data_IF_794880601843
#
_entry.id   IF_794880601843
#
_cell.length_a   1.000
_cell.length_b   1.000
_cell.length_c   1.000
_cell.angle_alpha   90.00
_cell.angle_beta   90.00
_cell.angle_gamma   90.00
#
_symmetry.space_group_name_H-M   'P 1'
#
loop_
_entity.id
_entity.type
_entity.pdbx_description
1 polymer ?
#
# COMPACT_ATOMS: atom_id res chain seq x y z
N UNK A 1 -1.12 3.55 -15.17
CA UNK A 1 0.84 3.33 -14.34
C UNK A 1 1.88 4.08 -14.69
N UNK A 2 2.32 4.53 -13.59
CA UNK A 2 2.68 5.53 -12.66
C UNK A 2 3.79 6.45 -14.15
N UNK A 3 4.85 5.51 -14.47
CA UNK A 3 5.77 6.62 -15.48
C UNK A 3 4.77 6.83 -16.69
N UNK A 4 3.41 5.87 -16.99
CA UNK A 4 2.63 6.84 -18.05
C UNK A 4 2.05 8.05 -17.65
N UNK A 5 1.61 8.16 -16.40
CA UNK A 5 1.07 9.21 -16.22
C UNK A 5 1.90 10.32 -15.32
N UNK A 6 2.97 9.79 -15.68
CA UNK A 6 4.01 11.23 -14.45
C UNK A 6 5.39 11.04 -15.35
N UNK A 7 6.06 10.53 -15.98
CA UNK A 7 7.55 10.91 -16.57
C UNK A 7 7.57 11.95 -17.41
N UNK A 8 6.56 12.40 -18.03
CA UNK A 8 7.06 14.23 -18.87
C UNK A 8 6.93 14.94 -17.36
N UNK A 9 6.54 15.26 -15.98
CA UNK A 9 7.55 15.53 -15.19
C UNK A 9 8.45 15.53 -14.53
N UNK A 10 9.23 14.68 -15.01
CA UNK A 10 10.20 14.28 -13.97
C UNK A 10 11.57 14.09 -14.83
N UNK A 11 12.30 14.22 -14.27
CA UNK A 11 14.44 13.92 -15.33
C UNK A 11 13.93 12.42 -15.07
N UNK A 12 14.88 12.08 -16.12
CA UNK A 12 15.14 10.39 -16.31
C UNK A 12 15.56 9.26 -14.53
N UNK A 13 14.38 8.62 -14.64
CA UNK A 13 13.86 7.99 -13.33
C UNK A 13 13.79 6.56 -13.82
N UNK A 14 14.12 5.23 -13.22
CA UNK A 14 13.67 3.74 -13.64
C UNK A 14 12.72 3.36 -12.64
N UNK A 15 11.97 2.32 -13.37
CA UNK A 15 10.98 1.83 -12.65
C UNK A 15 11.77 1.34 -11.10
N UNK A 16 13.13 1.00 -11.17
CA UNK A 16 13.83 -0.15 -10.51
C UNK A 16 13.70 0.70 -8.91
N UNK A 17 13.97 2.20 -9.57
CA UNK A 17 14.10 3.42 -8.65
C UNK A 17 12.72 3.62 -7.66
N UNK A 18 11.86 3.95 -8.73
CA UNK A 18 9.97 4.65 -7.73
C UNK A 18 10.14 2.78 -7.14
N UNK A 19 10.49 1.01 -7.29
CA UNK A 19 10.09 0.54 -6.55
C UNK A 19 10.51 0.59 -5.86
N UNK A 20 12.15 0.49 -5.59
CA UNK A 20 12.60 0.80 -4.41
C UNK A 20 12.33 2.36 -3.63
N UNK A 21 11.84 3.04 -3.70
CA UNK A 21 11.26 4.12 -2.57
C UNK A 21 9.90 4.02 -2.08
N UNK A 22 9.06 3.26 -3.20
CA UNK A 22 7.61 2.40 -2.54
C UNK A 22 7.87 1.28 -1.56
N UNK A 23 9.37 0.30 -2.00
CA UNK A 23 9.08 -0.84 -0.97
C UNK A 23 9.70 -0.23 0.11
N UNK A 24 10.67 1.15 0.58
CA UNK A 24 10.81 1.22 1.71
C UNK A 24 9.97 1.68 2.27
N UNK A 25 8.99 2.21 1.99
CA UNK A 25 7.88 3.08 2.71
C UNK A 25 6.79 1.73 2.71
N UNK A 26 6.06 1.32 1.86
CA UNK A 26 5.25 0.30 2.31
C UNK A 26 5.79 -1.34 2.23
N UNK A 27 6.35 -1.53 3.82
CA UNK A 27 6.94 -2.18 4.43
C UNK A 27 5.96 -4.04 4.75
N UNK A 28 5.95 -4.26 3.84
CA UNK A 28 4.64 -5.19 3.24
C UNK A 28 3.55 -4.93 3.98
N UNK A 29 2.85 -3.79 3.95
CA UNK A 29 1.78 -3.11 4.46
C UNK A 29 1.84 -2.71 5.47
N UNK A 30 3.07 -2.73 5.83
CA UNK A 30 3.14 -1.93 7.50
C UNK A 30 3.86 -0.69 7.52
N UNK A 31 3.00 0.40 8.42
CA UNK A 31 3.32 1.45 8.46
C UNK A 31 4.56 1.13 9.80
N UNK A 32 5.71 1.67 9.31
CA UNK A 32 6.96 1.64 10.40
C UNK A 32 6.53 2.88 11.67
N UNK A 33 6.57 1.64 13.03
CA UNK A 33 6.26 2.39 14.38
C UNK A 33 7.70 3.79 14.21
N UNK A 34 8.45 4.08 13.77
CA UNK A 34 9.23 5.25 13.39
C UNK A 34 8.56 6.31 12.58
N UNK A 35 7.42 5.98 11.84
CA UNK A 35 7.11 7.18 10.51
C UNK A 35 6.66 8.12 11.11
N UNK A 36 6.91 8.84 10.45
CA UNK A 36 6.18 10.52 10.89
C UNK A 36 4.96 10.83 10.44
N UNK A 37 4.52 9.77 9.78
CA UNK A 37 2.93 9.44 8.77
C UNK A 37 2.13 8.94 9.71
N UNK A 38 0.69 9.15 8.90
CA UNK A 38 -0.38 8.57 9.61
C UNK A 38 -0.49 7.49 8.92
N UNK A 39 -0.45 7.05 8.09
CA UNK A 39 -0.56 5.77 7.23
C UNK A 39 0.59 5.37 5.61
N UNK A 40 0.37 4.40 5.54
CA UNK A 40 1.65 3.35 4.09
C UNK A 40 1.22 4.78 3.10
N UNK A 41 -0.31 4.94 2.96
CA UNK A 41 -0.58 6.24 1.93
C UNK A 41 0.72 6.90 1.68
N UNK A 42 0.22 7.86 3.28
CA UNK A 42 0.79 9.18 3.46
C UNK A 42 2.71 9.18 3.02
N UNK A 43 2.66 8.44 3.78
CA UNK A 43 4.40 8.12 3.62
C UNK A 43 4.30 7.63 2.15
N UNK A 44 4.72 6.83 1.49
CA UNK A 44 4.51 6.80 -0.18
C UNK A 44 4.32 7.67 -1.23
N UNK A 45 3.58 8.77 -0.68
CA UNK A 45 2.77 9.89 -1.59
C UNK A 45 3.72 10.62 -1.18
N UNK A 46 4.23 11.41 0.10
CA UNK A 46 5.41 12.25 0.17
C UNK A 46 6.80 11.65 0.38
N UNK A 47 6.88 10.75 0.25
CA UNK A 47 8.33 10.51 -0.49
C UNK A 47 8.59 10.15 -2.18
N UNK A 48 7.40 9.67 -2.29
CA UNK A 48 7.41 10.17 -4.18
C UNK A 48 7.74 11.57 -4.47
N UNK A 49 6.69 12.26 -3.86
CA UNK A 49 7.28 13.41 -4.24
C UNK A 49 7.90 14.66 -3.71
N UNK A 50 8.68 14.02 -2.70
CA UNK A 50 9.88 14.96 -2.72
C UNK A 50 11.17 13.85 -2.69
N UNK A 51 11.45 12.92 -3.03
CA UNK A 51 12.89 11.95 -3.41
C UNK A 51 12.86 12.06 -4.96
N UNK A 52 11.83 11.80 -5.56
CA UNK A 52 11.46 11.86 -7.16
C UNK A 52 12.10 13.15 -7.99
N UNK A 53 12.79 12.93 -8.93
CA UNK A 53 13.11 14.06 -9.45
C UNK A 53 12.54 15.08 -10.45
N UNK A 54 11.54 15.29 -9.56
CA UNK A 54 10.28 16.24 -10.66
C UNK A 54 10.87 17.72 -11.33
N UNK A 55 10.80 17.87 -12.14
CA UNK A 55 10.94 19.43 -12.81
C UNK A 55 9.97 20.28 -11.71
N UNK A 56 9.17 20.27 -11.50
CA UNK A 56 8.51 21.38 -10.40
C UNK A 56 8.05 20.70 -9.33
N UNK A 57 7.99 21.40 -8.00
CA UNK A 57 7.61 20.48 -6.83
C UNK A 57 6.15 20.04 -7.16
N UNK A 58 6.24 18.86 -6.73
CA UNK A 58 4.91 17.99 -7.14
C UNK A 58 4.51 18.14 -5.71
N UNK A 59 2.87 17.89 -5.54
CA UNK A 59 2.08 17.93 -4.28
C UNK A 59 2.12 16.70 -4.28
N UNK A 60 1.99 16.17 -3.05
CA UNK A 60 1.87 14.89 -2.64
C UNK A 60 0.27 14.00 -2.32
N UNK A 61 -0.81 14.70 -2.63
CA UNK A 61 -2.10 14.11 -2.44
C UNK A 61 -2.21 13.83 -3.69
N UNK A 62 -1.29 14.24 -4.70
CA UNK A 62 -1.85 13.82 -6.28
C UNK A 62 -1.19 12.76 -6.21
N UNK A 63 -0.29 12.17 -5.50
CA UNK A 63 0.43 10.72 -5.78
C UNK A 63 -0.43 9.60 -4.20
N UNK A 64 -0.75 10.04 -3.35
CA UNK A 64 -1.50 9.53 -2.73
C UNK A 64 -2.73 8.98 -2.99
N UNK A 65 -3.67 9.72 -4.26
CA UNK A 65 -4.28 9.52 -4.74
C UNK A 65 -4.58 8.68 -5.88
N UNK A 66 -3.72 8.90 -6.73
CA UNK A 66 -2.60 8.13 -7.89
C UNK A 66 -2.77 6.50 -6.80
N UNK A 67 -2.00 6.77 -5.59
CA UNK A 67 -1.87 5.31 -4.87
C UNK A 67 -2.79 4.16 -4.54
N UNK A 68 -3.81 5.13 -3.57
CA UNK A 68 -5.56 4.72 -3.97
C UNK A 68 -6.21 3.90 -4.70
N UNK A 69 -6.36 4.90 -5.99
CA UNK A 69 -6.50 4.35 -7.28
C UNK A 69 -5.83 2.74 -7.93
N UNK A 70 -4.70 2.99 -7.85
CA UNK A 70 -3.92 2.02 -8.29
C UNK A 70 -3.52 0.48 -7.90
N UNK A 71 -3.07 1.04 -6.31
CA UNK A 71 -2.74 -0.40 -5.79
C UNK A 71 -3.62 -1.44 -5.27
N UNK A 72 -5.13 -1.18 -5.11
CA UNK A 72 -5.64 -2.33 -5.04
C UNK A 72 -5.85 -2.97 -6.27
N UNK A 73 -5.67 -2.76 -7.30
CA UNK A 73 -5.74 -3.52 -8.74
C UNK A 73 -4.47 -4.60 -8.71
N UNK A 74 -3.17 -4.05 -8.10
CA UNK A 74 -2.21 -5.09 -7.98
C UNK A 74 -1.88 -5.68 -6.83
N UNK A 75 -2.83 -5.54 -5.73
CA UNK A 75 -2.64 -6.22 -4.37
C UNK A 75 -3.17 -7.61 -4.88
N UNK A 76 -2.14 -9.01 -4.40
CA UNK A 76 -2.91 -10.22 -4.42
C UNK A 76 -3.51 -10.85 -3.06
N UNK A 77 -4.53 -11.44 -3.44
CA UNK A 77 -5.00 -12.38 -1.61
C UNK A 77 -3.76 -13.26 -1.20
N UNK A 78 -3.98 -13.12 0.06
CA UNK A 78 -3.11 -13.37 1.06
C UNK A 78 -3.49 -14.98 0.73
N UNK A 79 -2.50 -15.53 0.72
CA UNK A 79 -2.45 -17.23 0.15
C UNK A 79 -3.25 -17.83 1.34
N UNK A 80 -4.18 -18.55 1.47
CA UNK A 80 -5.28 -19.30 3.26
C UNK A 80 -5.75 -18.64 3.61
N UNK A 81 -5.91 -16.92 3.11
CA UNK A 81 -6.81 -16.39 3.81
C UNK A 81 -8.31 -16.97 3.98
N UNK A 82 -8.70 -17.28 2.53
CA UNK A 82 -9.80 -17.85 2.82
C UNK A 82 -10.41 -19.01 3.40
N UNK A 83 -9.15 -19.79 3.62
CA UNK A 83 -9.09 -20.63 4.65
C UNK A 83 -9.36 -20.66 5.88
N UNK A 84 -8.26 -19.59 6.72
CA UNK A 84 -8.35 -19.03 7.96
C UNK A 84 -9.93 -18.88 8.52
N UNK A 85 -10.42 -18.01 7.24
CA UNK A 85 -11.60 -17.08 7.64
C UNK A 85 -13.18 -18.13 7.54
N UNK A 86 -12.36 -19.39 7.15
CA UNK A 86 -13.50 -20.99 6.95
C UNK A 86 -13.32 -21.36 8.45
N UNK A 87 -12.30 -21.37 8.87
CA UNK A 87 -11.79 -21.67 10.28
C UNK A 87 -12.57 -21.09 11.48
N UNK A 88 -12.56 -19.87 11.33
CA UNK A 88 -12.90 -18.92 12.35
C UNK A 88 -14.12 -19.15 12.62
N UNK A 89 -14.89 -19.00 11.31
CA UNK A 89 -16.29 -18.99 11.21
C UNK A 89 -17.06 -20.67 11.78
N UNK A 90 -16.37 -22.05 11.37
CA UNK A 90 -16.42 -23.27 11.84
C UNK A 90 -16.88 -22.26 13.44
N UNK A 91 -15.32 -22.22 13.76
CA UNK A 91 -15.18 -22.20 15.68
C UNK A 91 -16.60 -21.63 16.23
N UNK A 92 -16.93 -20.75 15.88
CA UNK A 92 -17.25 -19.52 16.22
C UNK A 92 -18.61 -19.98 16.20
N UNK A 93 -19.40 -20.77 15.19
CA UNK A 93 -20.60 -22.05 15.18
C UNK A 93 -20.48 -22.93 15.85
N UNK A 94 -19.64 -23.28 15.91
CA UNK A 94 -19.74 -24.67 16.91
C UNK A 94 -19.41 -23.73 18.61
N UNK A 95 -18.69 -22.76 19.06
CA UNK A 95 -18.92 -22.40 20.18
C UNK A 95 -20.49 -21.81 20.64
N UNK A 96 -21.44 -21.49 19.58
CA UNK A 96 -22.74 -20.89 20.09
C UNK A 96 -23.66 -22.43 20.32
N UNK A 97 -23.06 -23.51 19.62
CA UNK A 97 -23.84 -24.47 19.72
C UNK A 97 -23.90 -25.86 21.26
N UNK A 98 -23.40 -25.07 22.07
CA UNK A 98 -22.73 -25.65 23.47
C UNK A 98 -24.29 -25.33 23.91
N UNK A 99 -25.03 -26.82 24.51
CA UNK A 99 -26.28 -26.40 25.09
C UNK A 99 -26.09 -25.84 26.33
N UNK A 100 -26.93 -25.14 26.83
CA UNK A 100 -26.42 -24.58 28.63
C UNK A 100 -27.15 -25.77 29.57
N UNK A 101 -25.82 -25.81 30.13
CA UNK A 101 -25.87 -27.08 31.60
C UNK A 101 -26.66 -26.28 32.75
#
# INVERSE_FOLDING_TARGET
>A
MFLTDFSHEMKLVTLDDIGKLILREDNGGYLSPESKFTSIREAVGQTLAHDLPWLAPKVPQVLIDHWMNNFPTATVQMPGALGMLRSTCRAAVASRNLPGT
#
